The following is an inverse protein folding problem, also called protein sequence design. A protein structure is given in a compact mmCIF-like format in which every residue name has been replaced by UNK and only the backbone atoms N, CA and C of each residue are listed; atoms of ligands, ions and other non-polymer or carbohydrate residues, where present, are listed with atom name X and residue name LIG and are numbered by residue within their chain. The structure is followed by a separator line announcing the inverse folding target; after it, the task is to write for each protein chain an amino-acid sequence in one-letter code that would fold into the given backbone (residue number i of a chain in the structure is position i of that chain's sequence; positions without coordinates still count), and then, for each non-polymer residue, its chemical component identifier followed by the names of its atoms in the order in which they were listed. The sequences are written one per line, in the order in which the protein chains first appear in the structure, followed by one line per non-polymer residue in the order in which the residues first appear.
data_IF_629053179198
#
_entry.id   IF_629053179198
#
_cell.length_a   1.000
_cell.length_b   1.000
_cell.length_c   1.000
_cell.angle_alpha   90.00
_cell.angle_beta   90.00
_cell.angle_gamma   90.00
#
_symmetry.space_group_name_H-M   'P 1'
#
loop_
_entity.id
_entity.type
_entity.pdbx_description
1 polymer ?
#
# COMPACT_ATOMS: atom_id res chain seq x y z
N UNK A 1 -20.01 3.17 4.24
CA UNK A 1 -19.10 3.93 4.67
C UNK A 1 -18.77 5.01 4.36
N UNK A 2 -18.00 5.78 4.86
CA UNK A 2 -17.23 7.17 3.96
C UNK A 2 -15.54 6.59 4.36
N UNK A 3 -15.17 7.56 2.82
CA UNK A 3 -13.76 7.62 3.11
C UNK A 3 -13.38 9.38 3.08
N UNK A 4 -12.61 9.24 4.67
CA UNK A 4 -11.85 10.46 5.14
C UNK A 4 -11.03 10.84 4.93
N UNK A 5 -10.37 12.05 4.21
CA UNK A 5 -9.27 12.61 3.47
C UNK A 5 -9.13 13.73 4.64
N UNK A 6 -7.48 13.37 4.97
CA UNK A 6 -7.08 13.92 6.22
C UNK A 6 -5.44 14.92 5.84
N UNK A 7 -5.07 15.63 6.28
CA UNK A 7 -3.89 16.31 5.93
C UNK A 7 -3.01 15.23 7.02
N UNK A 8 -2.21 15.57 6.47
CA UNK A 8 -0.96 15.10 8.03
C UNK A 8 -0.11 13.63 7.63
N UNK A 9 0.64 12.83 8.05
CA UNK A 9 1.93 11.87 8.10
C UNK A 9 1.16 10.76 8.53
N UNK A 10 0.87 9.97 7.55
CA UNK A 10 -0.09 8.90 7.83
C UNK A 10 0.57 7.78 8.93
N UNK A 11 2.37 7.78 9.22
CA UNK A 11 2.25 7.30 10.64
C UNK A 11 2.42 7.86 11.55
N UNK A 12 1.68 8.79 11.48
CA UNK A 12 1.23 9.30 12.86
C UNK A 12 -0.07 9.35 13.38
N UNK A 13 -0.88 9.29 12.37
CA UNK A 13 -2.02 8.78 12.67
C UNK A 13 -2.86 7.15 13.36
N UNK A 14 -4.01 7.34 13.83
CA UNK A 14 -4.58 6.41 14.61
C UNK A 14 -4.45 5.16 14.28
N UNK A 15 -5.00 5.21 12.92
CA UNK A 15 -5.31 3.78 12.14
C UNK A 15 -4.25 2.48 12.03
N UNK A 16 -4.84 1.49 12.60
CA UNK A 16 -4.10 0.15 12.29
C UNK A 16 -3.35 -0.11 11.47
N UNK A 17 -3.95 -0.05 10.41
CA UNK A 17 -3.02 -0.82 9.33
C UNK A 17 -2.77 0.28 7.98
N UNK A 18 -2.01 0.49 7.87
CA UNK A 18 -1.20 1.62 6.63
C UNK A 18 -0.47 1.28 5.68
N UNK A 19 -1.07 1.81 4.30
CA UNK A 19 -1.04 1.02 3.14
C UNK A 19 0.37 1.67 2.67
N UNK A 20 0.85 0.72 1.83
CA UNK A 20 2.12 1.74 0.61
C UNK A 20 2.07 0.42 -0.36
N UNK A 21 2.26 1.28 -1.66
CA UNK A 21 2.64 0.69 -2.51
C UNK A 21 3.94 -0.36 -2.93
N UNK A 22 4.43 -1.47 -3.06
CA UNK A 22 5.69 -1.59 -3.02
C UNK A 22 6.38 -2.20 -4.74
N UNK A 23 6.76 -2.69 -5.35
CA UNK A 23 7.04 -2.71 -6.32
C UNK A 23 8.11 -4.49 -6.16
N UNK A 24 7.86 -5.29 -6.86
CA UNK A 24 8.36 -6.83 -6.64
C UNK A 24 10.56 -6.92 -7.05
N UNK A 25 10.91 -5.42 -7.12
CA UNK A 25 12.18 -5.85 -6.84
C UNK A 25 13.33 -5.48 -5.72
N UNK A 26 12.67 -5.59 -4.74
CA UNK A 26 13.24 -5.41 -3.40
C UNK A 26 13.54 -3.81 -3.16
N UNK A 27 13.23 -2.50 -4.08
CA UNK A 27 13.78 -1.41 -3.69
C UNK A 27 12.92 -0.66 -3.13
N UNK A 28 12.90 0.09 -2.18
CA UNK A 28 12.57 0.99 -1.27
C UNK A 28 13.15 2.12 -0.92
N UNK A 29 13.52 2.78 -2.07
CA UNK A 29 14.46 4.23 -2.51
C UNK A 29 14.07 5.21 -2.05
N UNK A 30 12.72 5.42 -2.20
CA UNK A 30 11.94 7.06 -2.74
C UNK A 30 10.81 6.96 -1.61
N UNK A 31 10.60 8.24 -1.28
CA UNK A 31 9.29 8.75 -1.26
C UNK A 31 8.47 8.11 0.03
N UNK A 32 7.47 7.45 0.44
CA UNK A 32 7.13 6.63 1.37
C UNK A 32 7.96 5.28 1.51
N UNK A 33 8.13 4.88 0.69
CA UNK A 33 8.96 3.77 0.80
C UNK A 33 9.95 3.73 1.64
N UNK A 34 11.11 4.89 1.62
CA UNK A 34 12.20 5.06 2.04
C UNK A 34 12.24 5.51 3.22
N UNK A 35 10.86 5.78 3.52
CA UNK A 35 10.58 5.97 5.45
C UNK A 35 10.42 4.65 5.79
N UNK A 36 9.49 4.12 5.28
CA UNK A 36 9.27 2.69 5.90
C UNK A 36 10.65 1.64 6.23
N UNK A 37 11.64 2.14 4.91
CA UNK A 37 12.74 1.15 5.25
C UNK A 37 13.79 2.00 6.60
N UNK A 38 13.64 2.89 6.69
CA UNK A 38 14.36 3.79 7.63
C UNK A 38 13.71 3.72 8.66
N UNK A 39 12.59 3.94 8.88
CA UNK A 39 11.92 3.73 10.35
C UNK A 39 11.41 2.27 10.73
N UNK A 40 11.40 1.81 10.01
CA UNK A 40 10.30 0.47 10.71
C UNK A 40 11.19 -0.88 9.81
N UNK A 41 12.70 -1.29 10.40
CA UNK A 41 13.66 -2.01 9.52
C UNK A 41 12.80 -3.84 8.96
N UNK A 42 11.78 -3.88 10.40
CA UNK A 42 11.38 -5.01 10.41
C UNK A 42 10.21 -5.31 8.89
N UNK A 43 9.85 -4.41 8.48
CA UNK A 43 8.40 -3.95 7.45
C UNK A 43 9.75 -4.21 6.32
N UNK A 44 11.16 -3.61 5.76
CA UNK A 44 11.68 -3.79 4.61
C UNK A 44 12.25 -5.34 4.76
N UNK A 45 12.69 -5.62 5.68
CA UNK A 45 13.42 -7.01 6.45
C UNK A 45 12.37 -7.92 5.55
N UNK A 46 11.05 -8.06 5.92
CA UNK A 46 9.99 -8.94 5.72
C UNK A 46 9.93 -8.83 3.76
N UNK A 47 9.81 -7.92 3.49
CA UNK A 47 9.67 -7.32 1.93
C UNK A 47 10.89 -7.87 0.84
N UNK A 48 12.16 -7.29 1.73
CA UNK A 48 13.32 -8.15 0.57
C UNK A 48 13.66 -9.27 0.64
N UNK A 49 13.04 -9.99 1.85
CA UNK A 49 12.92 -11.72 1.98
C UNK A 49 12.22 -11.82 0.72
N UNK A 50 10.64 -11.18 0.53
CA UNK A 50 10.13 -11.75 -0.29
C UNK A 50 10.09 -11.98 -1.88
N UNK A 51 11.02 -10.63 -1.70
CA UNK A 51 11.44 -10.45 -3.44
C UNK A 51 12.59 -11.19 -3.64
N UNK A 52 13.70 -11.89 -2.97
CA UNK A 52 15.06 -12.43 -3.06
C UNK A 52 14.58 -13.38 -3.09
N UNK A 53 13.37 -14.28 -2.74
CA UNK A 53 12.88 -15.75 -2.74
C UNK A 53 12.40 -15.74 -4.33
N UNK A 54 11.89 -14.55 -5.31
CA UNK A 54 11.15 -14.32 -5.77
C UNK A 54 12.10 -13.76 -7.07
N UNK A 55 13.20 -13.20 -7.09
CA UNK A 55 13.83 -13.11 -7.85
C UNK A 55 14.18 -13.72 -9.08
N UNK A 56 14.01 -14.22 -9.40
CA UNK A 56 13.90 -15.43 -10.79
C UNK A 56 12.66 -14.94 -11.43
N UNK A 57 11.29 -14.74 -10.82
CA UNK A 57 9.98 -14.61 -11.19
C UNK A 57 9.39 -13.36 -10.17
N UNK A 58 9.62 -12.12 -10.66
CA UNK A 58 8.92 -11.02 -9.75
C UNK A 58 8.20 -10.70 -9.86
N UNK A 59 7.45 -10.97 -10.76
CA UNK A 59 6.16 -10.66 -11.71
C UNK A 59 4.93 -11.36 -10.39
N UNK A 60 5.83 -12.75 -9.99
CA UNK A 60 4.87 -13.28 -9.35
C UNK A 60 4.48 -12.90 -7.99
N UNK A 61 4.84 -11.85 -7.29
CA UNK A 61 4.00 -11.06 -6.35
C UNK A 61 3.16 -9.86 -6.69
N UNK A 62 3.14 -9.90 -7.76
CA UNK A 62 1.53 -8.81 -7.95
C UNK A 62 0.71 -9.54 -7.64
N UNK A 63 0.09 -8.21 -7.17
CA UNK A 63 -1.19 -8.98 -6.53
C UNK A 63 -0.89 -9.20 -4.93
N UNK A 64 0.23 -9.68 -4.57
CA UNK A 64 0.20 -9.95 -3.29
C UNK A 64 0.01 -8.68 -2.18
N UNK A 65 0.16 -8.99 -0.76
CA UNK A 65 -0.19 -8.43 0.11
C UNK A 65 0.63 -8.71 1.34
N UNK A 66 1.60 -8.32 2.26
CA UNK A 66 2.37 -8.49 3.00
C UNK A 66 2.02 -7.24 3.99
N UNK A 67 1.52 -8.30 4.84
CA UNK A 67 1.17 -7.15 6.71
C UNK A 67 1.85 -7.67 7.73
N UNK A 68 2.49 -6.29 7.95
CA UNK A 68 3.84 -6.94 8.75
C UNK A 68 3.70 -5.78 10.08
N UNK A 69 3.02 -6.14 11.07
CA UNK A 69 2.93 -5.63 12.45
C UNK A 69 4.78 -4.71 12.52
N UNK A 70 4.53 -3.71 13.18
CA UNK A 70 5.26 -2.76 13.06
C UNK A 70 6.64 -2.75 14.86
N UNK A 71 5.43 -3.26 15.35
CA UNK A 71 5.44 -3.53 16.83
C UNK A 71 5.50 -2.08 17.55
N UNK A 72 4.75 -1.40 17.16
CA UNK A 72 4.26 0.19 17.75
C UNK A 72 3.07 0.55 17.51
N UNK A 73 2.15 -0.51 17.44
CA UNK A 73 0.95 -0.04 17.52
C UNK A 73 0.05 -0.45 16.61
N UNK A 74 0.42 -0.29 15.30
CA UNK A 74 0.26 -0.24 13.40
C UNK A 74 0.54 -1.29 13.03
N UNK A 75 0.44 -2.03 12.04
CA UNK A 75 0.48 -2.66 10.75
C UNK A 75 1.27 -2.01 9.68
N UNK A 76 1.80 -2.42 8.88
CA UNK A 76 2.19 -1.79 7.50
C UNK A 76 1.90 -2.55 6.73
N UNK A 77 1.25 -2.17 5.25
CA UNK A 77 0.66 -3.66 4.39
C UNK A 77 1.59 -3.26 3.21
N UNK A 78 2.28 -3.96 2.79
CA UNK A 78 3.26 -3.76 1.34
C UNK A 78 2.48 -4.49 0.66
N UNK A 79 1.35 -3.07 -0.62
CA UNK A 79 0.70 -3.56 -1.45
C UNK A 79 1.29 -4.33 -2.98
N UNK A 80 2.13 -5.16 -3.19
CA UNK A 80 2.84 -5.66 -4.49
C UNK A 80 1.66 -4.80 -5.75
N UNK A 81 1.91 -3.34 -6.23
CA UNK A 81 0.78 -3.16 -7.21
C UNK A 81 1.45 -2.52 -8.50
N UNK A 82 3.32 -2.70 -8.81
CA UNK A 82 3.93 -2.65 -9.67
C UNK A 82 5.21 -3.69 -9.44
N UNK A 83 5.43 -4.31 -10.72
CA UNK A 83 6.28 -5.09 -10.95
C UNK A 83 8.27 -4.10 -10.45
N UNK A 84 8.24 -3.63 -11.69
CA UNK A 84 9.48 -2.46 -11.61
C UNK A 84 9.56 -1.10 -10.86
N UNK A 85 10.37 -0.34 -10.76
CA UNK A 85 10.21 1.11 -9.97
C UNK A 85 10.61 1.73 -11.37
N UNK A 86 11.20 1.69 -12.10
CA UNK A 86 11.28 2.48 -13.48
C UNK A 86 10.24 3.23 -14.05
N UNK A 87 9.89 4.58 -13.42
CA UNK A 87 8.76 5.23 -13.96
C UNK A 87 8.80 6.30 -15.17
N UNK A 88 10.14 6.33 -15.93
CA UNK A 88 10.36 7.18 -16.93
C UNK A 88 9.04 7.24 -17.80
N UNK A 89 8.39 7.96 -17.74
CA UNK A 89 7.09 8.53 -18.39
C UNK A 89 6.25 6.98 -18.96
N UNK A 90 6.34 5.82 -18.35
CA UNK A 90 5.71 5.12 -18.24
C UNK A 90 4.82 4.44 -16.94
N UNK A 91 3.74 3.89 -16.87
CA UNK A 91 2.96 3.78 -15.81
C UNK A 91 3.77 2.22 -15.78
N UNK A 92 3.95 2.47 -14.12
CA UNK A 92 4.73 1.01 -13.53
C UNK A 92 3.31 0.28 -12.45
N UNK A 93 2.81 0.99 -12.06
CA UNK A 93 0.96 0.62 -11.47
C UNK A 93 0.95 -0.43 -12.67
N UNK A 94 0.25 -1.93 -12.05
CA UNK A 94 -0.64 -2.32 -12.42
C UNK A 94 -1.61 -2.38 -11.85
N UNK A 95 -2.76 -1.63 -12.53
CA UNK A 95 -3.90 -1.64 -12.15
C UNK A 95 -4.68 -3.16 -11.96
N UNK A 96 -4.90 -3.52 -12.22
CA UNK A 96 -5.12 -5.22 -12.15
C UNK A 96 -4.52 -5.95 -10.57
N UNK A 97 -3.75 -5.91 -10.24
CA UNK A 97 -2.92 -6.12 -9.53
C UNK A 97 -3.10 -5.05 -8.34
N UNK A 98 -3.48 -4.10 -8.58
CA UNK A 98 -3.74 -2.91 -7.33
C UNK A 98 -4.93 -3.58 -6.65
N UNK A 99 -5.85 -3.75 -7.49
CA UNK A 99 -7.24 -3.72 -6.88
C UNK A 99 -6.87 -5.06 -6.26
N UNK A 100 -6.87 -6.38 -7.13
CA UNK A 100 -6.42 -7.82 -6.10
C UNK A 100 -5.79 -7.26 -5.15
N UNK A 101 -4.86 -6.83 -4.61
CA UNK A 101 -4.72 -6.19 -3.42
C UNK A 101 -5.54 -5.46 -2.35
N UNK A 102 -6.44 -4.64 -3.17
CA UNK A 102 -7.16 -4.19 -2.13
C UNK A 102 -8.47 -4.65 -1.84
N UNK A 103 -8.85 -6.10 -2.85
CA UNK A 103 -9.68 -6.87 -2.40
C UNK A 103 -9.04 -7.88 -0.83
N UNK A 104 -7.94 -8.32 -1.33
CA UNK A 104 -7.51 -8.98 -0.17
C UNK A 104 -6.99 -8.67 1.68
N UNK A 105 -6.77 -6.89 1.38
CA UNK A 105 -6.92 -6.36 2.27
C UNK A 105 -8.03 -6.61 3.14
N UNK A 106 -9.51 -6.17 2.25
CA UNK A 106 -10.85 -6.28 2.31
C UNK A 106 -11.27 -7.72 3.49
N UNK A 107 -10.88 -9.02 2.88
CA UNK A 107 -11.24 -10.15 3.09
C UNK A 107 -9.84 -9.83 4.46
N UNK A 108 -8.81 -9.91 4.50
CA UNK A 108 -7.86 -10.08 5.71
C UNK A 108 -8.43 -9.29 6.96
N UNK A 109 -9.08 -7.98 7.09
CA UNK A 109 -9.67 -7.27 7.81
C UNK A 109 -10.57 -7.91 8.17
N UNK A 110 -11.77 -8.18 7.39
CA UNK A 110 -13.34 -8.72 7.79
C UNK A 110 -13.37 -10.07 8.52
N UNK A 111 -12.55 -11.42 7.90
CA UNK A 111 -12.88 -12.68 7.87
C UNK A 111 -11.85 -12.92 9.63
N UNK A 112 -10.85 -11.77 10.08
CA UNK A 112 -10.22 -12.16 11.19
C UNK A 112 -10.72 -11.10 12.07
N UNK A 113 -11.59 -10.13 11.49
CA UNK A 113 -12.35 -9.67 12.52
C UNK A 113 -11.28 -8.56 13.24
N UNK A 114 -10.50 -7.96 12.63
CA UNK A 114 -9.33 -7.13 13.00
C UNK A 114 -10.04 -5.59 12.95
N UNK A 115 -9.05 -4.70 13.45
CA UNK A 115 -9.73 -3.34 13.39
C UNK A 115 -10.00 -2.78 11.85
N UNK A 116 -11.52 -2.44 12.06
CA UNK A 116 -11.54 -1.70 10.74
C UNK A 116 -11.49 -0.55 9.95
N UNK A 117 -10.21 -0.30 10.18
CA UNK A 117 -9.37 0.95 9.98
C UNK A 117 -8.33 0.56 8.61
N UNK A 118 -8.44 1.15 8.05
CA UNK A 118 -7.01 1.43 6.68
C UNK A 118 -6.89 2.53 6.10
N UNK A 119 -5.39 2.84 6.19
CA UNK A 119 -5.21 4.49 6.16
C UNK A 119 -4.09 4.02 4.43
N UNK A 120 -4.20 5.23 3.41
CA UNK A 120 -4.12 5.01 2.22
C UNK A 120 -3.01 6.19 2.20
N UNK A 121 -2.00 6.54 1.58
CA UNK A 121 -1.48 8.18 1.32
C UNK A 121 -2.33 8.25 0.25
N UNK A 122 -2.30 9.61 -0.07
CA UNK A 122 -2.86 10.33 -1.09
C UNK A 122 -2.09 10.12 -2.05
N UNK A 123 -2.60 9.69 -3.55
CA UNK A 123 -1.87 9.57 -4.85
C UNK A 123 -1.19 8.24 -5.00
N UNK A 124 -1.20 7.23 -3.89
CA UNK A 124 -0.64 6.04 -3.78
C UNK A 124 -0.60 5.62 -5.10
N UNK A 125 0.44 5.10 -5.78
CA UNK A 125 0.17 3.84 -6.94
C UNK A 125 0.00 5.09 -8.22
N UNK A 126 0.45 7.07 -7.98
CA UNK A 126 0.18 7.36 -8.84
C UNK A 126 1.57 8.79 -8.87
N UNK A 127 2.60 8.64 -8.35
CA UNK A 127 3.28 9.71 -8.37
C UNK A 127 4.28 8.60 -8.82
N UNK A 128 5.44 8.37 -8.71
CA UNK A 128 6.53 8.01 -9.62
C UNK A 128 6.42 6.89 -10.28
N UNK A 129 5.27 6.12 -9.36
CA UNK A 129 4.79 4.94 -10.12
C UNK A 129 3.81 5.37 -11.60
N UNK A 130 3.04 5.88 -11.84
CA UNK A 130 2.70 6.77 -13.18
C UNK A 130 1.13 6.55 -12.91
N UNK A 131 0.31 5.62 -11.90
CA UNK A 131 -1.21 5.57 -12.17
C UNK A 131 -1.63 6.42 -12.10
N UNK A 132 -3.06 6.90 -12.84
CA UNK A 132 -3.87 7.73 -12.53
C UNK A 132 -4.92 7.82 -11.42
N UNK A 133 -4.55 8.48 -10.67
CA UNK A 133 -5.26 8.78 -9.25
C UNK A 133 -6.64 8.75 -9.20
N UNK A 134 -7.76 9.14 -9.87
CA UNK A 134 -8.99 9.09 -10.35
C UNK A 134 -9.27 7.58 -10.47
N UNK A 135 -8.58 6.62 -11.27
CA UNK A 135 -8.52 5.21 -11.15
C UNK A 135 -8.49 4.71 -9.95
N UNK A 136 -7.26 4.86 -9.45
CA UNK A 136 -6.91 4.53 -8.20
C UNK A 136 -8.17 5.04 -7.01
N UNK A 137 -8.64 5.90 -6.95
CA UNK A 137 -9.25 6.06 -6.30
C UNK A 137 -10.75 5.95 -5.87
N UNK A 138 -11.32 5.23 -7.70
CA UNK A 138 -12.40 4.76 -7.50
C UNK A 138 -12.12 3.08 -7.53
N UNK A 139 -11.02 2.38 -7.12
CA UNK A 139 -11.13 1.38 -7.07
C UNK A 139 -10.72 1.36 -5.60
N UNK A 140 -10.60 2.16 -4.95
CA UNK A 140 -10.61 1.98 -3.54
C UNK A 140 -11.93 2.21 -2.83
N UNK A 141 -12.91 3.01 -3.50
CA UNK A 141 -14.42 3.50 -3.36
C UNK A 141 -15.01 2.13 -3.48
N UNK A 142 -14.89 1.49 -4.69
CA UNK A 142 -15.58 0.20 -4.56
C UNK A 142 -14.89 -0.86 -4.03
N UNK A 143 -13.84 -0.95 -3.80
CA UNK A 143 -13.87 -2.19 -2.41
C UNK A 143 -14.31 -2.17 -1.38
N UNK A 144 -14.13 -0.83 -0.90
CA UNK A 144 -14.51 -0.74 0.79
C UNK A 144 -15.75 -0.09 1.11
N UNK A 145 -16.26 0.99 0.02
CA UNK A 145 -17.48 1.60 0.54
C UNK A 145 -18.68 0.54 0.61
N UNK A 146 -18.46 -0.92 0.30
CA UNK A 146 -19.72 -1.73 0.54
C UNK A 146 -19.48 -2.42 2.39
N UNK A 147 -18.56 -2.26 2.89
CA UNK A 147 -17.93 -2.54 4.04
C UNK A 147 -18.39 -1.81 4.90
N UNK A 148 -18.10 -2.08 6.49
CA UNK A 148 -17.65 -0.86 7.61
C UNK A 148 -16.46 -0.65 7.81
N UNK A 149 -15.74 -0.92 7.07
CA UNK A 149 -14.20 -0.80 7.21
C UNK A 149 -13.89 0.71 7.00
N UNK A 150 -13.08 1.68 7.67
CA UNK A 150 -12.94 3.26 7.18
C UNK A 150 -11.57 3.22 6.97
N UNK A 151 -12.20 4.34 6.15
CA UNK A 151 -10.65 4.29 4.86
C UNK A 151 -10.24 5.52 4.91
N UNK A 152 -9.47 6.28 5.50
CA UNK A 152 -8.53 7.75 5.68
C UNK A 152 -7.23 7.68 4.77
N UNK A 153 -7.48 8.61 4.03
CA UNK A 153 -6.31 9.07 3.04
C UNK A 153 -5.92 10.23 3.37
N UNK A 154 -4.52 10.20 3.60
CA UNK A 154 -3.64 11.19 4.18
C UNK A 154 -2.79 12.15 3.11
N UNK A 155 -2.85 12.98 2.28
CA UNK A 155 -1.97 14.08 2.29
C UNK A 155 -1.57 15.23 2.97
N UNK A 156 0.40 14.50 2.46
CA UNK A 156 1.39 15.34 3.48
C UNK A 156 0.96 16.22 2.62
N UNK A 157 0.69 17.85 3.66
CA UNK A 157 0.98 19.03 2.87
C UNK A 157 0.45 19.17 1.27
N UNK A 158 -0.48 18.70 0.93
CA UNK A 158 -1.10 18.79 -0.56
C UNK A 158 -0.10 18.31 -1.49
N UNK A 159 0.56 16.98 -1.39
CA UNK A 159 1.21 16.49 -2.28
C UNK A 159 0.41 15.36 -2.86
#
# INVERSE_FOLDING_TARGET
MEIIFKNGVIFKGPEHFKVHQVNCKGAMGAGIARQVKENYPNVYEAYKKACDKMKNNSSALLGMVQIVDTGKGFSIINLFGQDDFKGYGNRCTNYEAFYTCLEKIKIHITERNLPKEVAFPCRIASALAGGDWNVILAMIKSVFEPTDIKVVIYDFNGR
#
